data_IF_380676064103
#
_entry.id   IF_380676064103
#
_cell.length_a   1.000
_cell.length_b   1.000
_cell.length_c   1.000
_cell.angle_alpha   90.00
_cell.angle_beta   90.00
_cell.angle_gamma   90.00
#
_symmetry.space_group_name_H-M   'P 1'
#
loop_
_entity.id
_entity.type
_entity.pdbx_description
1 polymer ?
#
# COMPACT_ATOMS: atom_id res chain seq x y z
N UNK A 1 -12.16 -18.08 -16.68
CA UNK A 1 -12.90 -18.03 -15.19
C UNK A 1 -13.71 -17.23 -15.67
N UNK A 2 -15.27 -16.82 -14.63
CA UNK A 2 -15.78 -15.48 -14.16
C UNK A 2 -15.43 -15.20 -12.51
N UNK A 3 -14.51 -13.95 -13.07
CA UNK A 3 -13.98 -13.54 -11.57
C UNK A 3 -14.70 -12.03 -11.01
N UNK A 4 -15.30 -12.45 -9.76
CA UNK A 4 -15.44 -11.10 -9.22
C UNK A 4 -14.76 -10.24 -8.07
N UNK A 5 -14.88 -9.12 -8.50
CA UNK A 5 -13.92 -7.97 -7.76
C UNK A 5 -14.93 -7.81 -6.77
N UNK A 6 -14.65 -7.75 -5.44
CA UNK A 6 -15.51 -7.31 -4.39
C UNK A 6 -14.68 -5.92 -3.74
N UNK A 7 -15.08 -4.80 -3.64
CA UNK A 7 -13.25 -3.31 -3.05
C UNK A 7 -14.18 -2.44 -3.07
N UNK A 8 -13.53 -2.00 -1.44
CA UNK A 8 -14.14 -1.02 -0.93
C UNK A 8 -13.97 0.56 -1.69
N UNK A 9 -13.47 0.62 -2.50
CA UNK A 9 -12.90 2.08 -3.26
C UNK A 9 -13.28 2.18 -4.30
N UNK A 10 -14.00 3.47 -4.95
CA UNK A 10 -13.85 3.26 -6.43
C UNK A 10 -12.34 3.28 -7.30
N UNK A 11 -12.18 2.89 -8.51
CA UNK A 11 -11.17 2.76 -8.97
C UNK A 11 -10.14 3.65 -9.31
N UNK A 12 -8.81 3.81 -8.83
CA UNK A 12 -8.00 4.70 -9.08
C UNK A 12 -7.63 5.97 -7.85
N UNK A 13 -8.82 5.47 -6.82
CA UNK A 13 -8.67 6.05 -5.13
C UNK A 13 -8.13 5.77 -4.16
N UNK A 14 -7.81 4.68 -4.01
CA UNK A 14 -6.76 4.55 -2.68
C UNK A 14 -5.58 3.52 -3.60
N UNK A 15 -4.37 4.01 -3.03
CA UNK A 15 -2.86 3.60 -3.32
C UNK A 15 -2.67 1.93 -2.89
N UNK A 16 -2.89 1.37 -2.16
CA UNK A 16 -3.44 -0.34 -1.74
C UNK A 16 -3.97 -0.68 -2.83
N UNK A 17 -5.23 -0.37 -2.89
CA UNK A 17 -6.23 -0.81 -3.96
C UNK A 17 -5.81 -0.86 -5.42
N UNK A 18 -4.84 0.24 -5.38
CA UNK A 18 -4.63 0.95 -7.31
C UNK A 18 -3.40 -0.38 -7.21
N UNK A 19 -2.00 -0.29 -6.45
CA UNK A 19 -0.68 -1.35 -6.85
C UNK A 19 -1.37 -2.82 -6.61
N UNK A 20 -2.09 -3.02 -5.83
CA UNK A 20 -2.58 -5.25 -5.61
C UNK A 20 -3.83 -4.95 -6.46
N UNK A 21 -5.23 -4.47 -6.18
CA UNK A 21 -6.22 -5.39 -7.18
C UNK A 21 -6.42 -4.89 -8.32
N UNK A 22 -6.04 -3.79 -8.17
CA UNK A 22 -6.39 -3.02 -9.96
C UNK A 22 -5.31 -3.82 -11.23
N UNK A 23 -3.74 -3.91 -10.78
CA UNK A 23 -3.48 -4.35 -11.96
C UNK A 23 -3.71 -5.85 -11.38
N UNK A 24 -4.25 -6.42 -10.72
CA UNK A 24 -4.91 -8.00 -10.97
C UNK A 24 -5.87 -8.29 -11.88
N UNK A 25 -6.89 -7.40 -11.63
CA UNK A 25 -7.93 -7.68 -12.65
C UNK A 25 -7.66 -6.79 -13.89
N UNK A 26 -6.71 -5.91 -14.21
CA UNK A 26 -6.10 -5.58 -15.65
C UNK A 26 -5.73 -6.66 -16.09
N UNK A 27 -4.59 -7.21 -15.89
CA UNK A 27 -4.31 -8.43 -16.50
C UNK A 27 -5.19 -9.77 -16.38
N UNK A 28 -5.76 -10.16 -15.65
CA UNK A 28 -6.71 -11.21 -15.70
C UNK A 28 -7.84 -11.07 -16.82
N UNK A 29 -7.85 -9.44 -17.20
CA UNK A 29 -8.87 -8.98 -18.72
C UNK A 29 -8.15 -9.36 -19.54
N UNK A 30 -6.77 -9.42 -19.90
CA UNK A 30 -5.73 -9.22 -20.77
C UNK A 30 -5.64 -10.49 -21.23
N UNK A 31 -5.34 -11.18 -20.00
CA UNK A 31 -5.52 -12.88 -20.13
C UNK A 31 -7.07 -13.67 -20.71
N UNK A 32 -7.58 -13.20 -21.17
CA UNK A 32 -9.30 -13.74 -21.78
C UNK A 32 -9.98 -14.11 -20.27
N UNK A 33 -9.59 -13.60 -19.23
CA UNK A 33 -11.03 -13.81 -18.02
C UNK A 33 -11.97 -13.00 -18.18
N UNK A 34 -13.30 -13.39 -17.64
CA UNK A 34 -14.61 -12.64 -17.24
C UNK A 34 -14.48 -11.73 -16.34
N UNK A 35 -13.49 -10.77 -16.51
CA UNK A 35 -13.41 -9.66 -15.22
C UNK A 35 -15.13 -9.30 -13.97
N UNK A 36 -15.75 -9.14 -13.66
CA UNK A 36 -16.76 -8.12 -13.25
C UNK A 36 -15.96 -7.29 -11.70
N UNK A 37 -16.33 -6.21 -11.96
CA UNK A 37 -15.92 -5.56 -10.88
C UNK A 37 -16.98 -4.59 -9.60
N UNK A 38 -16.52 -4.78 -8.78
CA UNK A 38 -18.20 -4.30 -7.78
C UNK A 38 -17.25 -3.01 -6.42
N UNK A 39 -17.10 -2.00 -6.67
CA UNK A 39 -16.83 -1.17 -5.99
C UNK A 39 -17.80 -1.01 -5.17
N UNK A 40 -17.88 -0.90 -3.35
CA UNK A 40 -18.51 -0.31 -2.34
C UNK A 40 -18.96 1.16 -2.83
N UNK A 41 -17.49 2.10 -3.07
CA UNK A 41 -18.05 3.31 -3.06
C UNK A 41 -18.23 3.50 -4.28
N UNK A 42 -18.92 4.08 -4.42
CA UNK A 42 -18.59 5.31 -5.64
C UNK A 42 -18.07 6.32 -5.70
N UNK A 43 -17.65 7.47 -7.09
CA UNK A 43 -16.97 8.74 -7.13
C UNK A 43 -17.97 9.88 -6.20
N UNK A 44 -19.16 9.98 -6.19
CA UNK A 44 -19.83 10.87 -5.65
C UNK A 44 -19.77 10.55 -4.05
N UNK A 45 -19.98 9.40 -3.75
CA UNK A 45 -20.36 8.87 -2.19
C UNK A 45 -18.99 9.63 -2.00
N UNK A 46 -17.81 9.04 -2.50
CA UNK A 46 -16.39 8.87 -1.89
C UNK A 46 -15.93 10.33 -1.98
N UNK A 47 -16.01 11.52 -2.78
CA UNK A 47 -15.33 12.52 -2.94
C UNK A 47 -16.38 13.31 -1.32
N UNK A 48 -18.08 12.81 -0.98
CA UNK A 48 -18.04 13.74 0.54
C UNK A 48 -17.88 12.50 1.55
N UNK A 49 -17.67 11.59 1.67
CA UNK A 49 -17.66 10.74 2.64
C UNK A 49 -16.67 11.18 4.01
N UNK A 50 -15.64 11.95 3.64
CA UNK A 50 -14.90 13.15 4.75
C UNK A 50 -14.75 14.52 5.18
N UNK A 51 -16.34 14.91 4.62
CA UNK A 51 -16.63 16.19 4.35
C UNK A 51 -17.59 16.23 5.97
N UNK A 52 -17.27 17.15 6.83
CA UNK A 52 -18.19 17.09 7.85
C UNK A 52 -19.59 17.02 7.81
N UNK A 53 -20.09 17.95 6.47
CA UNK A 53 -21.55 18.38 5.85
C UNK A 53 -22.04 16.88 5.48
N UNK A 54 -23.71 17.12 4.74
CA UNK A 54 -24.59 16.38 4.09
C UNK A 54 -24.80 14.59 5.01
N UNK A 55 -24.74 14.92 6.18
CA UNK A 55 -25.18 13.52 6.96
C UNK A 55 -26.25 12.56 6.44
N UNK A 56 -27.40 13.40 6.36
CA UNK A 56 -28.63 12.88 5.45
C UNK A 56 -28.19 12.30 4.18
N UNK A 57 -27.31 13.05 3.41
CA UNK A 57 -27.18 12.37 2.01
C UNK A 57 -25.92 11.02 2.31
N UNK A 58 -25.34 11.15 2.71
CA UNK A 58 -24.45 10.22 3.33
C UNK A 58 -25.06 8.57 3.36
N UNK A 59 -25.60 8.82 4.59
CA UNK A 59 -26.65 7.83 5.04
C UNK A 59 -27.79 7.24 3.75
N UNK A 60 -28.37 8.25 3.00
CA UNK A 60 -29.43 7.68 1.75
C UNK A 60 -28.11 6.95 0.77
N UNK A 61 -27.19 7.42 0.27
CA UNK A 61 -26.23 7.09 -0.03
C UNK A 61 -25.59 5.42 -0.19
N UNK A 62 -25.05 5.57 1.34
CA UNK A 62 -24.55 4.55 1.91
C UNK A 62 -25.38 3.30 1.90
N UNK A 63 -26.77 3.99 2.15
CA UNK A 63 -27.88 2.54 2.16
C UNK A 63 -28.27 2.44 0.91
N UNK A 64 -28.26 2.90 -0.28
CA UNK A 64 -28.07 2.68 -1.97
C UNK A 64 -27.08 1.23 -1.67
N UNK A 65 -25.62 1.76 -2.12
CA UNK A 65 -25.22 1.13 -1.97
C UNK A 65 -24.98 0.31 -1.19
N UNK A 66 -25.30 -0.38 -0.10
CA UNK A 66 -25.68 -1.21 0.56
C UNK A 66 -26.35 -2.36 -0.14
N UNK A 67 -27.79 -1.59 -0.80
CA UNK A 67 -28.77 -2.53 -1.14
C UNK A 67 -28.21 -2.90 -2.70
N UNK A 68 -26.96 -2.13 -3.36
CA UNK A 68 -26.27 -2.69 -4.61
C UNK A 68 -25.48 -3.52 -4.40
N UNK A 69 -24.71 -3.80 -3.38
CA UNK A 69 -23.69 -4.57 -2.85
C UNK A 69 -24.65 -6.25 -2.41
N UNK A 70 -25.67 -5.85 -2.16
CA UNK A 70 -26.60 -7.36 -1.49
C UNK A 70 -26.90 -7.47 -2.75
N UNK A 71 -27.31 -7.19 -3.72
CA UNK A 71 -27.85 -7.70 -5.51
C UNK A 71 -26.90 -8.08 -6.20
N UNK A 72 -25.26 -7.75 -6.04
CA UNK A 72 -24.12 -8.85 -6.81
C UNK A 72 -24.06 -10.13 -5.63
N UNK A 73 -24.46 -9.99 -4.39
CA UNK A 73 -23.56 -10.97 -3.67
C UNK A 73 -24.90 -12.22 -3.64
N UNK A 74 -25.76 -12.20 -3.77
CA UNK A 74 -26.95 -12.71 -4.57
C UNK A 74 -26.85 -13.93 -5.41
N UNK A 75 -26.09 -12.97 -6.50
CA UNK A 75 -25.60 -13.99 -7.58
C UNK A 75 -24.62 -14.67 -7.54
N UNK A 76 -23.85 -14.58 -6.67
CA UNK A 76 -21.77 -14.66 -6.09
C UNK A 76 -21.83 -16.43 -6.63
N UNK A 77 -22.73 -17.30 -6.61
CA UNK A 77 -22.58 -18.74 -7.42
C UNK A 77 -22.35 -19.04 -9.14
N UNK A 78 -22.50 -17.75 -9.24
CA UNK A 78 -22.40 -17.22 -11.01
C UNK A 78 -21.10 -17.40 -11.38
N UNK A 79 -19.86 -16.71 -10.27
CA UNK A 79 -18.27 -16.71 -10.31
C UNK A 79 -17.32 -18.01 -10.23
N UNK A 80 -16.70 -18.07 -10.69
CA UNK A 80 -15.57 -19.45 -10.87
C UNK A 80 -15.06 -18.83 -9.33
N UNK A 81 -14.51 -17.71 -9.07
CA UNK A 81 -13.11 -17.12 -7.79
C UNK A 81 -14.06 -15.72 -7.90
N UNK A 82 -14.25 -15.57 -6.60
CA UNK A 82 -14.59 -14.47 -5.95
C UNK A 82 -13.73 -13.53 -5.07
N UNK A 83 -12.90 -12.62 -5.16
CA UNK A 83 -11.75 -11.75 -4.60
C UNK A 83 -12.24 -10.66 -4.02
N UNK A 84 -11.95 -10.48 -2.67
CA UNK A 84 -12.39 -9.59 -1.84
C UNK A 84 -11.13 -8.57 -1.31
N UNK A 85 -11.06 -7.78 -1.49
CA UNK A 85 -10.23 -6.73 -0.80
C UNK A 85 -11.01 -5.88 0.79
N UNK A 86 -10.31 -6.41 1.28
CA UNK A 86 -10.44 -6.21 3.11
C UNK A 86 -11.70 -6.44 3.25
N UNK A 87 -12.92 -6.27 2.78
CA UNK A 87 -14.21 -6.23 3.33
C UNK A 87 -15.44 -6.85 2.38
N UNK A 88 -16.01 -7.31 2.68
CA UNK A 88 -17.19 -7.07 1.42
C UNK A 88 -18.25 -6.30 2.23
N UNK A 89 -18.73 -5.58 3.13
CA UNK A 89 -19.52 -4.42 3.75
C UNK A 89 -18.80 -3.57 4.77
N UNK A 90 -18.95 -2.22 4.61
CA UNK A 90 -18.07 -1.88 5.87
C UNK A 90 -18.33 -1.71 7.27
N UNK A 91 -19.68 -2.15 7.29
CA UNK A 91 -20.12 -1.96 9.27
C UNK A 91 -21.24 -3.13 9.38
N UNK A 92 -20.81 -4.00 10.67
CA UNK A 92 -22.11 -4.65 11.51
C UNK A 92 -21.49 -6.01 11.60
N UNK A 93 -22.04 -7.23 11.17
CA UNK A 93 -21.31 -8.11 11.58
C UNK A 93 -21.67 -9.19 10.36
N UNK A 94 -20.57 -10.09 10.21
CA UNK A 94 -19.77 -10.60 8.93
C UNK A 94 -21.22 -11.24 8.22
N UNK A 95 -21.86 -11.40 8.17
CA UNK A 95 -22.96 -11.60 7.85
C UNK A 95 -23.14 -11.45 6.17
N UNK A 96 -22.99 -10.59 5.65
CA UNK A 96 -22.83 -10.53 4.04
C UNK A 96 -21.54 -11.37 3.39
N UNK A 97 -20.44 -11.37 4.29
CA UNK A 97 -18.85 -11.90 4.60
C UNK A 97 -19.00 -13.87 4.23
N UNK A 98 -20.31 -14.01 5.43
CA UNK A 98 -20.71 -15.40 5.98
C UNK A 98 -21.65 -15.64 4.55
N UNK A 99 -22.11 -15.03 3.82
CA UNK A 99 -22.80 -15.29 2.53
C UNK A 99 -21.76 -15.53 1.52
N UNK A 100 -21.13 -14.50 1.26
CA UNK A 100 -19.98 -14.37 0.31
C UNK A 100 -19.18 -16.14 0.53
N UNK A 101 -18.76 -16.37 1.78
CA UNK A 101 -17.47 -17.45 1.97
C UNK A 101 -18.61 -18.98 1.89
N UNK A 102 -20.02 -18.69 2.05
CA UNK A 102 -20.76 -20.08 1.73
C UNK A 102 -21.19 -20.31 0.54
N UNK A 103 -21.27 -19.18 -0.34
CA UNK A 103 -21.51 -19.44 -2.22
C UNK A 103 -20.51 -18.88 -2.66
N UNK A 104 -19.12 -18.86 -2.56
CA UNK A 104 -18.37 -19.14 -3.47
C UNK A 104 -17.68 -20.54 -3.92
N UNK A 105 -17.26 -20.28 -4.99
CA UNK A 105 -16.49 -21.97 -5.22
C UNK A 105 -15.13 -21.96 -4.98
N UNK A 106 -14.32 -20.20 -5.32
CA UNK A 106 -13.15 -20.12 -4.74
C UNK A 106 -13.11 -18.70 -3.92
N UNK A 107 -13.00 -18.59 -2.84
CA UNK A 107 -12.53 -17.08 -2.22
C UNK A 107 -11.20 -16.94 -1.87
N UNK A 108 -10.85 -16.00 -2.30
CA UNK A 108 -9.19 -14.90 -2.22
C UNK A 108 -9.90 -13.64 -1.61
N UNK A 109 -9.01 -13.79 -0.36
CA UNK A 109 -9.09 -12.74 0.46
C UNK A 109 -7.44 -11.59 -0.08
N UNK A 110 -8.01 -10.36 0.06
CA UNK A 110 -6.55 -9.29 0.15
C UNK A 110 -7.05 -8.62 1.05
N UNK A 111 -5.83 -8.49 2.01
CA UNK A 111 -5.21 -7.90 2.90
C UNK A 111 -4.71 -6.74 3.22
N UNK A 112 -5.03 -5.44 3.55
CA UNK A 112 -4.05 -4.55 3.96
C UNK A 112 -4.04 -4.18 5.00
N UNK A 113 -2.69 -3.65 5.66
CA UNK A 113 -2.48 -3.39 7.27
C UNK A 113 -3.37 -4.92 8.02
N UNK A 114 -3.43 -4.41 9.05
CA UNK A 114 -3.90 -5.61 10.49
C UNK A 114 -5.11 -5.28 10.33
N UNK A 115 -6.32 -4.83 9.42
CA UNK A 115 -7.44 -4.14 9.77
C UNK A 115 -8.31 -5.39 10.35
N UNK A 116 -7.57 -7.09 10.70
CA UNK A 116 -8.11 -8.14 10.99
C UNK A 116 -7.90 -7.89 12.69
N UNK A 117 -7.25 -7.53 13.21
CA UNK A 117 -7.34 -7.57 14.27
C UNK A 117 -8.10 -6.99 15.42
N UNK A 118 -8.72 -7.79 16.06
CA UNK A 118 -10.33 -6.88 16.88
C UNK A 118 -9.97 -6.84 18.74
N UNK A 119 -8.72 -7.03 18.83
CA UNK A 119 -8.43 -7.18 20.35
C UNK A 119 -8.98 -5.86 21.00
N UNK A 120 -8.93 -4.93 20.73
CA UNK A 120 -9.13 -3.77 21.12
C UNK A 120 -10.94 -3.23 21.37
N UNK A 121 -11.59 -4.33 20.76
CA UNK A 121 -12.81 -3.61 20.18
C UNK A 121 -13.51 -4.22 21.20
N UNK A 122 -14.56 -3.32 21.55
CA UNK A 122 -15.60 -3.59 22.75
C UNK A 122 -17.15 -3.91 21.81
N UNK A 123 -17.69 -4.13 22.36
CA UNK A 123 -19.02 -4.55 21.53
C UNK A 123 -20.19 -3.42 20.18
N UNK A 124 -19.49 -2.66 20.91
CA UNK A 124 -19.98 -1.47 20.08
C UNK A 124 -19.13 -0.93 18.91
N UNK A 125 -17.93 -0.62 19.55
CA UNK A 125 -17.15 -0.81 18.40
C UNK A 125 -16.80 -1.78 17.49
N UNK A 126 -16.71 -3.02 18.10
CA UNK A 126 -17.31 -4.03 16.80
C UNK A 126 -17.94 -3.50 15.74
N UNK A 127 -19.31 -3.52 15.88
CA UNK A 127 -20.06 -3.42 15.05
C UNK A 127 -20.29 -2.12 13.89
N UNK A 128 -19.51 -0.94 15.08
CA UNK A 128 -18.91 0.10 14.13
C UNK A 128 -18.15 0.45 13.02
N UNK A 129 -17.01 -1.20 13.22
CA UNK A 129 -15.61 -1.39 12.82
C UNK A 129 -16.00 -2.07 11.40
N UNK A 130 -14.88 -2.64 10.52
CA UNK A 130 -14.79 -3.63 9.54
C UNK A 130 -14.17 -4.67 9.96
N UNK A 131 -13.44 -4.38 11.28
CA UNK A 131 -12.51 -5.40 11.75
C UNK A 131 -12.71 -6.60 11.57
N UNK A 132 -14.36 -6.80 12.76
CA UNK A 132 -14.62 -7.94 12.76
C UNK A 132 -14.61 -8.88 11.41
N UNK A 133 -14.90 -8.45 10.48
CA UNK A 133 -15.43 -8.57 8.88
C UNK A 133 -14.17 -9.20 8.73
N UNK A 134 -13.21 -8.22 8.23
CA UNK A 134 -12.02 -8.75 7.94
C UNK A 134 -11.37 -10.15 8.57
N UNK A 135 -11.27 -10.06 9.73
CA UNK A 135 -10.87 -11.16 10.67
C UNK A 135 -11.62 -12.59 10.46
N UNK A 136 -12.93 -12.81 9.77
CA UNK A 136 -13.93 -13.73 9.56
C UNK A 136 -13.44 -13.92 8.20
N UNK A 137 -12.98 -13.08 7.04
CA UNK A 137 -12.87 -13.20 5.65
C UNK A 137 -10.99 -14.27 6.02
N UNK A 138 -10.37 -13.26 6.55
CA UNK A 138 -9.18 -14.13 6.27
C UNK A 138 -9.03 -15.33 7.03
N UNK A 139 -9.80 -16.10 8.68
CA UNK A 139 -10.31 -16.93 8.75
C UNK A 139 -10.76 -17.90 7.87
N UNK A 140 -11.64 -17.74 7.09
CA UNK A 140 -12.58 -18.49 6.04
C UNK A 140 -12.24 -18.32 4.68
N UNK A 141 -11.25 -17.26 3.86
CA UNK A 141 -10.94 -17.68 2.69
C UNK A 141 -9.97 -18.51 2.28
N UNK A 142 -9.86 -19.06 0.86
CA UNK A 142 -9.63 -20.29 0.30
C UNK A 142 -7.99 -19.97 0.48
N UNK A 143 -7.90 -18.55 -0.03
CA UNK A 143 -6.39 -18.43 0.19
C UNK A 143 -6.57 -16.93 0.57
N UNK A 144 -5.36 -16.08 1.07
CA UNK A 144 -5.27 -14.79 1.89
C UNK A 144 -4.00 -14.61 1.09
N UNK A 145 -4.01 -13.27 0.90
CA UNK A 145 -3.18 -12.25 0.60
C UNK A 145 -3.03 -11.00 1.36
N UNK A 146 -1.48 -10.80 1.54
CA UNK A 146 -0.93 -9.80 2.31
C UNK A 146 -0.01 -8.79 1.96
N UNK A 147 0.24 -7.51 2.00
CA UNK A 147 1.20 -6.96 1.40
C UNK A 147 2.74 -7.45 2.60
N UNK A 148 2.43 -7.24 3.87
CA UNK A 148 3.75 -7.86 4.79
C UNK A 148 3.54 -8.64 4.96
N UNK A 149 5.09 -9.38 4.82
CA UNK A 149 5.15 -10.97 4.70
C UNK A 149 4.68 -11.43 6.40
N UNK A 150 5.59 -10.85 7.21
CA UNK A 150 4.80 -10.52 8.76
C UNK A 150 3.38 -10.87 8.78
N UNK A 151 2.48 -10.12 8.28
CA UNK A 151 1.38 -10.19 8.41
C UNK A 151 1.03 -11.66 7.71
N UNK A 152 1.87 -11.65 6.62
CA UNK A 152 1.33 -13.10 5.73
C UNK A 152 1.07 -14.37 6.75
N UNK A 153 2.17 -13.96 7.85
CA UNK A 153 2.61 -15.09 8.09
C UNK A 153 1.62 -15.15 9.31
N UNK A 154 1.29 -14.11 10.50
CA UNK A 154 -0.21 -14.47 11.10
C UNK A 154 -1.39 -14.24 10.40
N UNK A 155 -1.88 -13.86 9.47
CA UNK A 155 -2.84 -14.56 8.39
C UNK A 155 -2.67 -16.26 8.64
N UNK A 156 -1.55 -16.77 7.95
CA UNK A 156 -1.27 -18.12 7.48
C UNK A 156 -1.62 -18.81 9.14
N UNK A 157 -1.98 -18.83 10.39
CA UNK A 157 -2.00 -19.29 11.38
C UNK A 157 -3.26 -18.93 11.91
N UNK A 158 -4.28 -18.09 11.29
CA UNK A 158 -4.95 -17.70 11.62
C UNK A 158 -6.58 -18.41 10.82
N UNK A 159 -5.72 -18.77 9.49
CA UNK A 159 -6.95 -19.25 8.04
C UNK A 159 -6.93 -20.62 8.35
N UNK A 160 -8.04 -21.14 8.23
CA UNK A 160 -8.31 -22.31 8.57
C UNK A 160 -8.04 -23.54 7.56
N UNK A 161 -7.41 -22.96 6.13
CA UNK A 161 -6.79 -23.45 5.53
C UNK A 161 -4.93 -23.52 5.23
N UNK A 162 -4.53 -22.74 6.42
CA UNK A 162 -2.92 -22.18 6.75
C UNK A 162 -2.50 -21.52 4.96
N UNK A 163 -3.54 -21.27 4.55
CA UNK A 163 -3.32 -20.90 2.93
C UNK A 163 -3.10 -18.84 3.16
N UNK A 164 -2.26 -18.59 3.58
CA UNK A 164 -1.82 -17.12 3.45
C UNK A 164 -0.44 -16.89 2.85
N UNK A 165 -0.54 -15.79 1.80
CA UNK A 165 0.37 -15.62 0.88
C UNK A 165 1.09 -14.22 0.98
N UNK A 166 2.42 -13.67 1.28
CA UNK A 166 2.85 -12.76 1.01
C UNK A 166 2.71 -12.35 -0.84
N UNK A 167 2.46 -10.78 -0.88
CA UNK A 167 1.92 -10.51 -2.14
C UNK A 167 2.11 -8.56 -2.30
N UNK A 168 3.62 -8.79 -2.43
CA UNK A 168 3.84 -7.30 -3.08
C UNK A 168 2.95 -6.33 -3.35
N UNK A 169 3.40 -5.13 -3.82
CA UNK A 169 2.30 -4.41 -4.57
C UNK A 169 3.11 -4.37 -5.92
N UNK A 170 2.13 -4.19 -7.09
CA UNK A 170 3.15 -4.44 -8.57
C UNK A 170 3.10 -3.00 -9.26
N UNK A 171 4.18 -2.67 -9.85
CA UNK A 171 4.24 -1.48 -10.35
C UNK A 171 4.45 -2.13 -12.18
N UNK A 172 3.79 -1.28 -13.22
CA UNK A 172 4.13 -1.08 -14.63
C UNK A 172 5.63 -0.44 -14.77
N UNK A 173 6.19 -1.08 -15.07
CA UNK A 173 8.09 -0.65 -14.92
C UNK A 173 8.03 -0.21 -16.41
N UNK A 174 7.29 0.29 -17.48
CA UNK A 174 7.49 0.75 -18.70
C UNK A 174 6.77 2.13 -18.24
N UNK A 175 5.66 2.38 -17.82
CA UNK A 175 5.57 4.06 -16.89
C UNK A 175 6.11 4.39 -15.37
N UNK A 176 7.28 3.26 -14.44
CA UNK A 176 7.81 3.93 -13.31
C UNK A 176 9.39 3.48 -14.27
N UNK A 177 9.35 5.21 -14.76
CA UNK A 177 10.99 5.43 -15.51
C UNK A 177 12.12 5.38 -14.39
N UNK A 178 12.76 4.96 -14.90
CA UNK A 178 14.16 5.01 -13.64
C UNK A 178 14.93 6.43 -14.05
N UNK A 179 14.93 6.69 -12.86
CA UNK A 179 16.16 7.72 -12.38
C UNK A 179 17.51 7.87 -13.24
N UNK A 180 17.52 9.21 -14.03
CA UNK A 180 19.02 9.29 -13.97
C UNK A 180 19.93 9.94 -12.97
N UNK A 181 20.48 9.42 -12.17
CA UNK A 181 21.71 10.16 -11.33
C UNK A 181 22.53 11.26 -11.85
N UNK A 182 22.73 12.79 -11.30
CA UNK A 182 23.39 13.04 -11.75
C UNK A 182 24.11 13.81 -10.66
N UNK A 183 25.61 14.32 -10.91
CA UNK A 183 26.23 15.16 -9.67
C UNK A 183 25.49 16.64 -9.57
N UNK A 184 24.87 16.77 -7.98
CA UNK A 184 24.26 18.00 -8.31
C UNK A 184 24.93 18.77 -6.70
N UNK A 185 25.17 19.67 -6.56
CA UNK A 185 25.14 20.93 -5.39
C UNK A 185 24.58 20.77 -4.06
N UNK A 186 22.97 20.38 -4.60
CA UNK A 186 22.19 20.32 -3.54
C UNK A 186 21.40 18.62 -4.34
N UNK A 187 21.45 17.83 -2.96
CA UNK A 187 20.49 16.87 -2.80
C UNK A 187 19.17 16.99 -2.85
N UNK A 188 18.49 16.29 -3.47
CA UNK A 188 17.35 16.12 -3.16
C UNK A 188 16.37 15.12 -2.42
N UNK A 189 16.40 15.45 -0.81
CA UNK A 189 15.42 14.25 0.03
C UNK A 189 13.81 14.44 -0.25
N UNK A 190 13.49 13.22 -0.55
CA UNK A 190 12.03 12.99 -0.95
C UNK A 190 11.44 12.02 0.21
N UNK A 191 10.03 12.28 0.24
CA UNK A 191 8.90 11.87 1.09
C UNK A 191 7.35 11.80 0.32
N UNK A 192 7.19 10.95 0.20
CA UNK A 192 5.61 11.09 -0.04
C UNK A 192 4.79 10.33 1.34
N UNK A 193 3.64 10.74 1.01
CA UNK A 193 2.46 10.24 1.76
C UNK A 193 1.41 11.22 2.24
N UNK A 194 0.15 10.58 3.29
CA UNK A 194 -0.95 10.82 3.26
C UNK A 194 -1.12 11.62 5.32
N UNK A 195 -1.53 12.51 5.59
CA UNK A 195 -2.21 13.27 6.89
C UNK A 195 -1.48 12.07 8.05
N UNK A 196 -2.22 10.83 7.19
CA UNK A 196 -2.20 9.41 8.25
C UNK A 196 -0.76 9.20 8.59
N UNK A 197 0.42 9.38 7.85
CA UNK A 197 1.44 9.01 8.32
C UNK A 197 2.41 9.87 8.81
N UNK A 198 2.04 11.75 8.59
CA UNK A 198 2.73 12.60 9.01
C UNK A 198 3.53 12.58 10.34
N UNK A 199 3.00 11.55 10.97
CA UNK A 199 3.88 11.24 12.40
C UNK A 199 4.93 10.87 12.41
N UNK A 200 4.78 9.82 11.04
CA UNK A 200 6.41 9.12 11.20
C UNK A 200 7.82 10.40 10.27
N UNK A 201 7.40 10.98 9.69
CA UNK A 201 8.01 11.79 9.07
C UNK A 201 8.88 12.86 10.32
N UNK A 202 7.83 12.97 11.19
CA UNK A 202 8.43 14.09 12.37
C UNK A 202 9.14 13.07 12.97
N UNK A 203 9.51 11.94 13.18
CA UNK A 203 10.16 11.39 13.75
C UNK A 203 11.60 11.74 13.12
N UNK A 204 11.67 11.94 12.22
CA UNK A 204 13.30 12.48 11.34
C UNK A 204 13.50 14.00 11.42
N UNK A 205 12.65 14.95 11.84
CA UNK A 205 12.53 15.97 12.14
C UNK A 205 14.19 16.83 12.91
N UNK A 206 14.10 16.09 13.52
CA UNK A 206 15.20 15.97 14.59
C UNK A 206 16.70 16.46 13.55
N UNK A 207 16.87 15.34 13.45
CA UNK A 207 18.31 14.66 12.26
C UNK A 207 18.12 15.73 10.95
N UNK A 208 17.16 15.49 10.44
CA UNK A 208 16.80 16.48 9.26
C UNK A 208 17.28 18.07 9.43
N UNK A 209 17.32 18.42 10.64
CA UNK A 209 17.85 19.94 11.06
C UNK A 209 19.72 19.81 11.73
N UNK A 210 19.74 18.88 12.51
CA UNK A 210 21.18 18.68 12.28
C UNK A 210 21.89 18.33 11.32
N UNK A 211 21.58 17.60 10.36
CA UNK A 211 22.20 17.13 8.68
C UNK A 211 22.31 18.76 8.19
N UNK A 212 20.92 19.79 7.96
CA UNK A 212 20.77 21.05 7.12
C UNK A 212 21.70 21.73 7.55
N UNK A 213 22.28 21.65 9.04
CA UNK A 213 23.58 22.36 9.72
C UNK A 213 24.61 22.01 9.11
N UNK A 214 24.86 20.62 8.85
CA UNK A 214 25.93 20.67 8.30
C UNK A 214 26.43 20.22 6.77
N UNK A 215 25.50 20.25 6.22
CA UNK A 215 25.15 19.86 4.96
C UNK A 215 23.81 20.37 4.30
N UNK A 216 23.49 21.60 3.35
CA UNK A 216 22.26 21.59 2.55
C UNK A 216 22.01 21.18 1.93
N UNK A 217 20.45 20.55 1.92
CA UNK A 217 20.05 19.93 1.05
C UNK A 217 18.62 20.06 0.05
N UNK A 218 17.71 19.81 -0.37
CA UNK A 218 16.61 20.44 -0.97
C UNK A 218 15.35 19.01 -0.17
N UNK A 219 14.53 19.44 0.43
CA UNK A 219 13.51 18.49 1.36
C UNK A 219 12.31 18.88 0.07
N UNK A 220 11.72 17.71 -0.45
CA UNK A 220 10.41 17.58 -1.43
C UNK A 220 9.60 16.93 -0.46
N UNK A 221 8.57 17.30 0.00
CA UNK A 221 7.05 16.18 0.15
C UNK A 221 5.87 16.23 -0.63
N UNK A 222 5.50 15.10 -1.47
CA UNK A 222 4.59 14.70 -2.32
C UNK A 222 3.22 14.63 -1.37
N UNK A 223 1.81 15.31 -1.17
CA UNK A 223 1.37 15.17 0.10
C UNK A 223 0.13 16.13 -0.11
N UNK A 224 -0.87 15.68 0.35
CA UNK A 224 -2.18 16.94 0.75
C UNK A 224 -2.92 17.86 1.22
N UNK A 225 -1.47 17.89 2.15
CA UNK A 225 -1.70 18.82 2.98
C UNK A 225 -0.47 20.02 3.20
N UNK A 226 -0.95 21.04 4.11
CA UNK A 226 0.97 21.64 3.80
C UNK A 226 1.20 21.17 5.74
N UNK A 227 2.70 21.52 5.43
CA UNK A 227 3.80 20.76 5.84
C UNK A 227 5.24 21.92 6.16
N UNK A 228 5.08 21.64 7.53
CA UNK A 228 6.74 23.21 7.52
C UNK A 228 7.75 22.28 8.85
N UNK A 229 8.85 22.12 8.12
CA UNK A 229 10.16 21.69 9.02
C UNK A 229 10.98 23.37 9.51
N UNK A 230 10.41 23.57 10.99
CA UNK A 230 11.39 24.72 11.78
C UNK A 230 12.90 24.88 11.13
N UNK A 231 13.27 25.93 10.33
CA UNK A 231 14.72 25.94 9.88
C UNK A 231 14.94 25.36 9.10
N UNK A 232 14.04 24.80 8.01
CA UNK A 232 14.05 24.29 6.67
C UNK A 232 13.30 24.79 5.71
N UNK A 233 13.90 24.92 4.21
CA UNK A 233 12.62 24.92 3.18
C UNK A 233 12.53 23.81 2.75
N UNK A 234 11.06 23.49 2.73
CA UNK A 234 10.33 22.55 2.50
C UNK A 234 9.42 22.78 0.93
N UNK A 235 9.77 22.20 0.21
CA UNK A 235 8.94 21.81 -1.30
C UNK A 235 8.06 20.96 -1.26
N UNK A 236 6.50 21.40 -1.12
CA UNK A 236 5.22 20.94 -0.69
C UNK A 236 4.46 20.61 -2.15
N UNK A 237 4.48 19.46 -2.68
CA UNK A 237 3.82 18.88 -4.09
C UNK A 237 2.37 18.56 -3.91
N UNK A 238 1.72 19.14 -4.40
CA UNK A 238 0.21 18.21 -4.11
C UNK A 238 0.10 16.81 -5.07
N UNK A 239 0.12 15.89 -4.20
CA UNK A 239 0.02 14.49 -4.77
C UNK A 239 -1.35 14.52 -5.53
N UNK A 240 -1.33 14.01 -6.79
CA UNK A 240 -2.12 13.90 -8.51
C UNK A 240 -1.54 12.80 -8.89
N UNK A 241 -2.45 11.65 -8.94
CA UNK A 241 -2.46 10.22 -9.43
C UNK A 241 -1.69 10.73 -11.38
N UNK A 242 -2.06 11.57 -11.52
CA UNK A 242 -1.87 11.75 -13.10
C UNK A 242 0.07 12.37 -13.41
N UNK A 243 0.78 13.10 -11.77
CA UNK A 243 1.51 13.18 -12.19
C UNK A 243 2.91 12.61 -11.16
N UNK A 244 2.19 11.78 -10.01
CA UNK A 244 2.71 11.20 -9.51
C UNK A 244 4.40 10.44 -9.64
N UNK A 245 4.63 10.18 -10.71
CA UNK A 245 5.28 9.47 -10.94
C UNK A 245 6.47 10.55 -11.49
N UNK A 246 6.06 11.68 -11.97
CA UNK A 246 6.86 12.67 -12.59
C UNK A 246 7.32 13.58 -11.40
N UNK A 247 6.32 13.63 -10.82
CA UNK A 247 6.85 14.23 -9.04
C UNK A 247 7.76 13.59 -8.46
N UNK A 248 7.83 12.26 -8.31
CA UNK A 248 8.98 11.14 -7.76
C UNK A 248 10.38 11.08 -8.06
N UNK A 249 10.39 11.76 -9.30
CA UNK A 249 11.52 11.83 -10.63
C UNK A 249 12.37 12.82 -9.62
N UNK A 250 11.49 14.29 -9.25
CA UNK A 250 12.77 15.08 -8.24
C UNK A 250 13.18 14.65 -6.91
N UNK A 251 13.31 13.81 -6.62
CA UNK A 251 13.80 12.65 -5.49
C UNK A 251 14.86 12.71 -5.95
N UNK A 252 16.25 12.60 -4.97
CA UNK A 252 17.71 12.20 -5.47
C UNK A 252 17.92 10.59 -4.27
N UNK A 253 16.61 11.05 -3.20
CA UNK A 253 17.22 9.99 -1.94
C UNK A 253 15.76 10.13 -1.63
N UNK A 254 14.98 8.83 -1.30
CA UNK A 254 13.51 8.36 -1.02
C UNK A 254 13.93 8.20 0.30
N UNK A 255 13.21 8.77 1.63
CA UNK A 255 13.14 8.45 3.28
C UNK A 255 11.96 7.98 3.39
N UNK A 256 12.15 6.75 4.34
CA UNK A 256 10.81 5.85 4.74
C UNK A 256 11.30 5.69 6.39
N UNK A 257 10.70 6.74 7.08
CA UNK A 257 10.99 6.82 8.70
C UNK A 257 9.48 5.81 8.69
N UNK A 258 9.55 5.15 9.95
CA UNK A 258 8.28 4.32 10.31
C UNK A 258 8.58 4.25 12.15
N UNK A 259 7.80 4.41 12.53
CA UNK A 259 7.46 3.25 14.41
C UNK A 259 8.41 2.00 14.48
N UNK A 260 8.93 1.92 15.54
CA UNK A 260 9.32 0.24 16.09
C UNK A 260 8.00 0.14 16.85
N UNK A 261 6.88 0.13 16.07
CA UNK A 261 5.78 -0.68 16.80
C UNK A 261 5.22 -1.72 15.99
N UNK A 262 4.03 -2.62 16.51
CA UNK A 262 3.68 -3.84 15.28
C UNK A 262 2.87 -3.17 14.70
N UNK A 263 1.81 -1.85 14.65
CA UNK A 263 1.27 -1.17 13.25
C UNK A 263 2.51 -1.13 12.29
N UNK A 264 3.38 -0.40 12.45
CA UNK A 264 4.05 -0.08 11.48
C UNK A 264 4.78 -1.74 10.68
N UNK A 265 5.14 -2.38 11.79
CA UNK A 265 5.25 -3.97 11.19
C UNK A 265 4.73 -4.55 10.47
N UNK A 266 3.62 -4.20 10.56
CA UNK A 266 2.65 -5.09 9.30
C UNK A 266 2.47 -4.57 8.09
N UNK A 267 3.02 -2.85 8.35
CA UNK A 267 2.50 -2.28 6.51
C UNK A 267 3.86 -3.19 5.67
N UNK A 268 3.34 -2.49 4.32
CA UNK A 268 3.50 -3.51 3.06
C UNK A 268 4.69 -2.45 2.60
N UNK A 269 5.45 -1.59 3.16
CA UNK A 269 6.65 -1.25 2.88
C UNK A 269 5.98 -0.25 1.32
N UNK A 270 4.94 0.07 0.58
CA UNK A 270 4.74 0.82 -0.74
C UNK A 270 5.45 1.84 -1.00
N UNK A 271 5.91 2.65 -0.16
CA UNK A 271 6.62 3.91 -0.42
C UNK A 271 8.30 3.44 -1.10
N UNK A 272 8.81 2.14 0.17
CA UNK A 272 10.04 1.61 -0.60
C UNK A 272 9.95 1.02 -1.41
N UNK A 273 9.32 0.33 -2.26
CA UNK A 273 8.78 -0.82 -3.54
C UNK A 273 8.70 1.13 -4.40
N UNK A 274 7.83 2.08 -4.35
CA UNK A 274 7.70 2.56 -5.00
C UNK A 274 9.37 3.26 -5.30
N UNK A 275 10.17 3.79 -4.34
CA UNK A 275 11.36 4.24 -4.58
C UNK A 275 12.38 3.26 -5.53
N UNK A 276 12.10 2.14 -4.89
CA UNK A 276 13.11 0.84 -5.70
C UNK A 276 12.20 1.09 -7.33
N UNK A 277 11.31 1.13 -7.65
CA UNK A 277 10.72 1.32 -8.89
C UNK A 277 10.89 2.15 -9.69
N UNK A 278 11.51 3.36 -9.58
CA UNK A 278 12.34 4.72 -9.75
C UNK A 278 13.65 4.58 -9.87
N UNK A 279 14.29 3.47 -9.39
CA UNK A 279 15.72 3.77 -9.04
C UNK A 279 15.62 4.64 -8.04
N UNK A 280 15.29 5.22 -7.01
CA UNK A 280 16.02 5.75 -5.94
C UNK A 280 16.64 5.42 -5.16
N UNK A 281 17.56 5.43 -4.89
CA UNK A 281 18.32 4.31 -3.10
C UNK A 281 17.20 5.09 -2.06
N UNK A 282 17.36 4.55 -1.13
CA UNK A 282 16.54 4.88 0.18
C UNK A 282 17.23 5.00 1.42
N UNK A 283 16.51 5.51 2.48
CA UNK A 283 16.49 5.33 3.37
C UNK A 283 15.43 5.17 4.57
N UNK A 284 15.49 3.97 5.24
CA UNK A 284 14.40 3.43 5.81
C UNK A 284 15.15 3.20 7.34
N UNK A 285 13.51 2.68 8.29
CA UNK A 285 13.77 2.42 9.50
C UNK A 285 13.99 0.90 9.10
N UNK A 286 15.12 0.49 9.94
CA UNK A 286 15.43 -0.98 9.95
C UNK A 286 13.88 -2.01 10.63
N UNK A 287 12.63 -1.69 9.92
CA UNK A 287 11.39 -2.84 10.24
C UNK A 287 10.33 -2.84 9.61
N UNK A 288 9.50 -3.69 9.95
CA UNK A 288 8.58 -3.85 8.71
C UNK A 288 8.52 -4.64 7.55
N UNK A 289 8.34 -4.52 6.42
CA UNK A 289 8.38 -4.85 5.49
C UNK A 289 9.53 -4.10 4.62
N UNK A 290 10.12 -2.99 4.82
CA UNK A 290 11.19 -2.76 4.20
C UNK A 290 12.35 -3.80 4.61
N UNK A 291 12.32 -4.23 5.37
CA UNK A 291 13.63 -5.49 5.65
C UNK A 291 13.82 -6.47 5.02
N UNK A 292 12.74 -6.39 4.10
CA UNK A 292 12.23 -7.78 3.43
C UNK A 292 13.30 -6.91 1.68
N UNK A 293 12.70 -6.16 1.34
CA UNK A 293 13.00 -5.10 0.38
C UNK A 293 14.32 -4.55 0.20
N UNK A 294 14.86 -3.98 1.23
CA UNK A 294 16.04 -3.54 1.02
C UNK A 294 17.28 -4.54 1.80
N UNK A 295 18.27 -4.94 0.55
CA UNK A 295 19.71 -5.26 1.01
C UNK A 295 20.33 -3.74 1.28
N UNK A 296 20.61 -4.41 2.80
CA UNK A 296 21.58 -2.84 3.28
C UNK A 296 22.83 -3.13 2.95
N UNK A 297 22.98 -1.54 2.65
CA UNK A 297 24.50 -1.10 1.80
C UNK A 297 24.33 -1.52 0.60
N UNK A 298 23.68 -2.04 -0.13
CA UNK A 298 23.29 -2.49 -1.90
C UNK A 298 22.28 -2.02 -2.47
N UNK A 299 20.62 -2.19 -1.90
CA UNK A 299 19.87 -1.66 -2.71
C UNK A 299 18.69 -0.27 -2.00
N UNK A 300 19.87 -0.18 -0.44
CA UNK A 300 19.06 1.40 0.37
C UNK A 300 19.94 0.99 1.31
N UNK A 301 19.53 1.88 2.09
CA UNK A 301 20.09 1.88 4.22
C UNK A 301 19.22 1.20 4.86
N UNK A 302 19.37 0.86 5.98
CA UNK A 302 17.83 0.60 6.91
C UNK A 302 19.06 0.84 8.23
N UNK A 303 17.93 2.00 9.08
CA UNK A 303 18.73 2.75 9.76
C UNK A 303 17.83 2.14 11.70
N UNK A 304 18.69 2.35 12.22
CA UNK A 304 18.01 1.40 13.52
C UNK A 304 17.85 2.85 14.74
N UNK A 305 18.57 3.63 14.44
CA UNK A 305 18.90 5.05 15.16
C UNK A 305 19.19 6.30 14.59
N UNK A 306 18.94 7.76 14.94
CA UNK A 306 19.66 8.94 14.34
C UNK A 306 21.12 8.92 14.25
N UNK A 307 21.57 8.09 14.81
CA UNK A 307 23.27 8.07 14.14
C UNK A 307 22.76 7.48 12.39
N UNK A 308 22.85 6.47 12.51
CA UNK A 308 22.16 5.90 11.05
C UNK A 308 21.75 6.46 10.28
N UNK A 309 20.24 7.24 10.46
CA UNK A 309 19.98 7.92 9.83
C UNK A 309 20.92 9.10 9.35
N UNK A 310 21.59 9.84 9.98
CA UNK A 310 22.66 10.87 9.80
C UNK A 310 23.58 10.53 8.77
N UNK A 311 24.20 8.85 9.29
CA UNK A 311 25.37 8.72 8.62
C UNK A 311 24.63 8.18 6.86
N UNK A 312 23.84 7.46 7.27
CA UNK A 312 23.68 7.03 5.71
C UNK A 312 23.01 8.28 4.82
N UNK A 313 22.28 9.27 4.96
CA UNK A 313 21.89 10.29 4.48
C UNK A 313 22.78 11.04 3.92
N UNK A 314 23.70 11.06 5.04
CA UNK A 314 25.23 11.96 4.77
C UNK A 314 26.06 11.24 3.68
N UNK A 315 26.17 9.83 3.73
CA UNK A 315 27.08 9.46 2.48
C UNK A 315 26.10 9.53 1.33
N UNK A 316 24.95 9.15 1.16
CA UNK A 316 24.04 9.46 0.09
C UNK A 316 24.30 10.57 -1.04
N UNK A 317 24.02 11.64 0.25
CA UNK A 317 24.43 12.75 -0.04
C UNK A 317 26.02 13.38 -1.19
N UNK A 318 26.80 12.84 -0.38
CA UNK A 318 28.12 13.34 -0.48
C UNK A 318 28.77 12.27 -1.95
N UNK A 319 28.33 11.19 -1.88
CA UNK A 319 28.70 10.05 -2.90
C UNK A 319 27.71 9.86 -3.69
N UNK A 320 27.79 10.59 -4.82
CA UNK A 320 27.07 10.19 -6.56
C UNK A 320 27.30 9.07 -6.76
N UNK A 321 28.21 8.45 -6.97
CA UNK A 321 28.64 6.67 -7.47
C UNK A 321 27.71 6.00 -6.79
N UNK A 322 27.76 5.78 -5.41
CA UNK A 322 27.06 4.82 -4.41
C UNK A 322 25.74 5.39 -4.53
N UNK A 323 25.42 6.54 -4.79
CA UNK A 323 23.66 6.91 -5.09
C UNK A 323 23.44 6.43 -6.18
N UNK A 324 23.91 6.50 -7.00
CA UNK A 324 23.99 5.77 -8.56
C UNK A 324 23.96 4.55 -8.57
N UNK A 325 24.74 3.81 -7.95
CA UNK A 325 25.33 2.50 -8.12
C UNK A 325 23.38 1.85 -7.33
N UNK A 326 23.37 2.40 -6.18
CA UNK A 326 22.13 1.81 -4.80
C UNK A 326 20.85 2.14 -5.73
N UNK A 327 21.19 2.99 -6.09
CA UNK A 327 19.65 2.97 -7.48
C UNK A 327 19.36 2.21 -8.47
N UNK A 328 20.49 1.69 -9.08
CA UNK A 328 20.48 1.30 -10.34
C UNK A 328 20.21 -0.56 -9.54
N UNK A 329 21.37 -0.92 -8.58
CA UNK A 329 20.45 -2.19 -7.86
C UNK A 329 18.89 -2.08 -7.19
N UNK A 330 18.64 -0.81 -6.73
CA UNK A 330 17.20 -0.96 -6.20
C UNK A 330 16.34 -1.16 -7.91
N UNK A 331 16.03 -0.76 -8.35
CA UNK A 331 15.19 -1.11 -9.95
C UNK A 331 15.56 -2.03 -10.53
N UNK A 332 17.02 -3.07 -10.45
CA UNK A 332 16.90 -4.13 -11.17
C UNK A 332 16.40 -5.22 -9.75
N UNK A 333 16.13 -4.91 -8.96
CA UNK A 333 15.63 -5.86 -7.76
C UNK A 333 14.13 -5.44 -8.09
N UNK A 334 13.64 -4.29 -7.95
CA UNK A 334 12.19 -3.75 -8.13
C UNK A 334 11.75 -4.55 -9.56
N UNK A 335 12.59 -4.20 -10.41
CA UNK A 335 11.83 -5.11 -11.77
C UNK A 335 11.40 -7.10 -11.84
N UNK A 336 12.57 -7.09 -10.84
CA UNK A 336 12.26 -8.70 -10.66
C UNK A 336 11.47 -9.18 -10.00
N UNK A 337 11.06 -8.37 -8.59
CA UNK A 337 9.74 -8.18 -7.67
C UNK A 337 9.28 -7.66 -7.83
N UNK A 338 9.05 -6.83 -8.14
CA UNK A 338 7.69 -6.02 -8.15
C UNK A 338 6.88 -5.21 -9.16
N UNK A 339 7.43 -6.22 -10.76
CA UNK A 339 7.21 -6.16 -11.89
C UNK A 339 5.54 -6.01 -11.81
N UNK A 340 5.32 -5.95 -12.65
CA UNK A 340 3.16 -6.32 -13.38
C UNK A 340 4.00 -7.88 -13.39
N UNK A 341 5.26 -8.29 -14.34
CA UNK A 341 5.48 -9.72 -15.19
C UNK A 341 5.74 -10.60 -14.00
N UNK A 342 6.56 -9.63 -12.80
CA UNK A 342 6.42 -11.23 -11.79
C UNK A 342 5.57 -11.43 -10.65
N UNK A 343 4.61 -10.53 -10.77
CA UNK A 343 3.29 -10.20 -10.01
C UNK A 343 2.24 -11.64 -10.48
N UNK A 344 1.79 -11.42 -11.96
CA UNK A 344 1.42 -12.65 -13.28
C UNK A 344 1.86 -14.06 -12.52
N UNK A 345 3.06 -14.51 -12.37
CA UNK A 345 3.01 -16.22 -12.39
C UNK A 345 2.52 -15.96 -10.80
N UNK A 346 2.52 -15.41 -9.77
CA UNK A 346 1.87 -15.63 -8.45
C UNK A 346 0.37 -15.70 -8.77
N UNK A 347 -0.24 -14.69 -9.71
CA UNK A 347 -1.41 -14.19 -9.70
C UNK A 347 -1.79 -15.34 -10.64
N UNK A 348 -1.64 -15.88 -11.52
CA UNK A 348 -2.02 -17.23 -12.53
C UNK A 348 -2.01 -18.23 -11.10
N UNK A 349 -1.08 -18.57 -10.13
CA UNK A 349 -1.01 -20.01 -9.42
C UNK A 349 -2.17 -19.51 -8.58
N UNK A 350 -2.21 -18.65 -8.26
CA UNK A 350 -3.43 -18.21 -6.73
C UNK A 350 -4.84 -17.92 -7.91
N UNK A 351 -4.86 -18.20 -8.84
CA UNK A 351 -6.16 -18.04 -9.53
C UNK A 351 -7.07 -19.55 -9.86
N UNK A 352 -5.67 -20.09 -10.35
CA UNK A 352 -5.99 -21.39 -11.57
C UNK A 352 -5.77 -22.45 -10.15
N UNK A 353 -4.61 -22.48 -9.42
CA UNK A 353 -4.37 -24.14 -8.73
C UNK A 353 -5.86 -23.86 -7.27
N UNK A 354 -6.14 -24.98 -7.08
CA UNK A 354 -7.32 -25.25 -6.47
C UNK A 354 -6.50 -25.37 -4.51
#
# INVERSE_FOLDING_TARGET
MKILFLQPYPTGQAAGQRFKVEQAYEFLKKTGHQVTINSFFDISTWNILHKKKNLIKKFFNTLYLWLKRLSFILFIHKYDVVYVFMWVTPRGYPVAEWWVRKFSKKLIIDIDDEVYKVDDLNFFSSLLSCKPKSKYLVQTGNVVLHNSPSSAKECRNLNEFSNAIHVPCSFDMSRYKKKFHSKKDLVTLGWTGTFSSIAYLKILEPVLKDLYDRKKFNITLITNFDYQISGLDVNVIPWRKDTEIEDLLNFDIGIYPVFFDDWSKSKGGLKVQQYMSMGLPSVSTNHGAATSYIDHGVTGFLAENNQDWSRYLLDLMNDFELRAAMGNAARDFAEKNFSIESSLTNYNRIFTED
#
